data_IF_236807897970
#
_entry.id   IF_236807897970
#
_cell.length_a   1.000
_cell.length_b   1.000
_cell.length_c   1.000
_cell.angle_alpha   90.00
_cell.angle_beta   90.00
_cell.angle_gamma   90.00
#
_symmetry.space_group_name_H-M   'P 1'
#
loop_
_entity.id
_entity.type
_entity.pdbx_description
1 polymer ?
#
# COMPACT_ATOMS: atom_id res chain seq x y z
N UNK A 1 -30.27 -5.78 54.42
CA UNK A 1 -29.31 -6.48 53.90
C UNK A 1 -28.36 -5.81 52.59
N UNK A 2 -27.34 -5.32 52.95
CA UNK A 2 -26.36 -5.14 51.93
C UNK A 2 -25.95 -5.63 50.85
N UNK A 3 -25.70 -5.13 50.09
CA UNK A 3 -25.09 -5.57 48.47
C UNK A 3 -23.78 -5.78 48.44
N UNK A 4 -23.70 -6.56 48.46
CA UNK A 4 -21.79 -6.53 48.39
C UNK A 4 -21.46 -7.29 47.04
N UNK A 5 -20.49 -6.29 46.49
CA UNK A 5 -19.91 -5.88 45.31
C UNK A 5 -18.85 -6.81 44.97
N UNK A 6 -18.64 -7.69 44.22
CA UNK A 6 -16.93 -8.30 44.12
C UNK A 6 -15.31 -7.29 43.82
N UNK A 7 -15.11 -7.32 44.75
CA UNK A 7 -13.62 -6.55 44.96
C UNK A 7 -12.77 -6.83 43.50
N UNK A 8 -12.20 -6.48 43.03
CA UNK A 8 -11.01 -7.02 42.01
C UNK A 8 -9.79 -6.13 42.86
N UNK A 9 -9.20 -7.51 43.34
CA UNK A 9 -7.69 -7.87 43.98
C UNK A 9 -6.70 -7.56 42.43
N UNK A 10 -6.33 -6.12 42.52
CA UNK A 10 -5.37 -6.27 41.44
C UNK A 10 -3.72 -6.74 42.20
N UNK A 11 -3.37 -7.84 41.31
CA UNK A 11 -1.86 -8.46 41.66
C UNK A 11 -1.30 -7.59 40.44
N UNK A 12 -0.47 -6.89 40.88
CA UNK A 12 0.68 -6.15 39.94
C UNK A 12 1.77 -7.36 39.72
N UNK A 13 2.40 -7.58 38.24
CA UNK A 13 3.18 -7.69 38.12
C UNK A 13 3.38 -8.39 36.82
N UNK A 14 3.82 -7.08 35.73
CA UNK A 14 4.82 -6.99 34.82
C UNK A 14 5.42 -5.82 34.34
N UNK A 15 6.52 -4.99 34.71
CA UNK A 15 7.19 -4.49 34.65
C UNK A 15 7.50 -4.86 32.88
N UNK A 16 6.97 -4.90 31.71
CA UNK A 16 7.39 -4.82 30.59
C UNK A 16 8.20 -2.83 30.42
N UNK A 17 9.80 -2.84 29.52
CA UNK A 17 10.34 -1.27 29.57
C UNK A 17 9.31 -0.77 28.21
N UNK A 18 8.84 -0.12 28.69
CA UNK A 18 7.98 0.89 27.58
C UNK A 18 9.44 1.40 26.25
N UNK A 19 9.16 1.25 25.54
CA UNK A 19 10.65 1.52 24.64
C UNK A 19 10.27 2.93 24.30
N UNK A 20 11.03 3.53 25.06
CA UNK A 20 11.13 5.39 24.74
C UNK A 20 11.70 5.49 23.35
N UNK A 21 10.92 4.93 22.43
CA UNK A 21 11.36 5.82 20.93
C UNK A 21 11.95 7.13 21.39
N UNK A 22 12.89 7.90 21.49
CA UNK A 22 13.36 9.02 21.70
C UNK A 22 13.55 9.48 20.23
N UNK A 23 12.65 10.60 19.92
CA UNK A 23 12.63 11.15 18.54
C UNK A 23 14.08 11.71 18.68
N UNK A 24 15.35 11.60 18.50
CA UNK A 24 16.20 12.50 18.02
C UNK A 24 16.47 13.21 16.42
N UNK A 25 16.65 14.58 16.88
CA UNK A 25 16.34 15.66 15.54
C UNK A 25 17.69 15.06 14.54
N UNK A 26 17.01 14.68 13.39
CA UNK A 26 17.50 14.62 12.37
C UNK A 26 18.80 15.24 12.13
N UNK A 27 19.99 14.68 11.88
CA UNK A 27 21.34 15.29 10.70
C UNK A 27 21.37 15.75 9.63
N UNK A 28 22.36 16.08 8.91
CA UNK A 28 21.97 17.20 8.17
C UNK A 28 21.16 16.89 7.32
N UNK A 29 20.08 17.45 6.21
CA UNK A 29 18.82 17.39 5.54
C UNK A 29 19.55 16.54 4.44
N UNK A 30 19.18 15.37 4.25
CA UNK A 30 18.99 14.81 2.88
C UNK A 30 18.00 15.71 1.53
N UNK A 31 18.84 15.71 0.64
CA UNK A 31 17.66 16.37 0.24
C UNK A 31 16.65 15.12 -0.68
N UNK A 32 15.41 15.19 -0.27
CA UNK A 32 14.69 13.66 -0.61
C UNK A 32 13.67 14.50 -1.27
N UNK A 33 13.53 15.18 -2.24
CA UNK A 33 12.71 15.93 -3.24
C UNK A 33 12.57 15.04 -4.10
N UNK A 34 11.78 14.97 -5.30
CA UNK A 34 11.31 13.51 -6.47
C UNK A 34 12.41 13.97 -7.10
N UNK A 35 12.59 15.40 -7.76
CA UNK A 35 13.76 15.05 -8.30
C UNK A 35 15.21 14.95 -8.20
N UNK A 36 15.25 14.93 -6.84
CA UNK A 36 16.87 14.12 -6.11
C UNK A 36 16.33 12.56 -6.48
N UNK A 37 15.60 12.52 -5.75
CA UNK A 37 15.26 10.89 -5.74
C UNK A 37 15.14 10.41 -7.42
N UNK A 38 14.91 10.87 -8.15
CA UNK A 38 14.71 10.09 -9.35
C UNK A 38 16.05 10.13 -10.06
N UNK A 39 17.05 10.71 -9.66
CA UNK A 39 18.13 10.67 -10.15
C UNK A 39 19.18 10.08 -9.64
N UNK A 40 19.27 9.35 -9.00
CA UNK A 40 19.61 8.22 -8.29
C UNK A 40 18.95 6.61 -8.72
N UNK A 41 18.12 6.84 -9.54
CA UNK A 41 17.65 5.59 -11.07
C UNK A 41 17.77 5.76 -12.52
N UNK A 42 19.29 6.09 -12.74
CA UNK A 42 19.40 6.22 -14.19
C UNK A 42 18.27 5.72 -15.31
N UNK A 43 17.79 6.25 -15.93
CA UNK A 43 17.38 6.22 -17.19
C UNK A 43 15.70 6.23 -17.04
N UNK A 44 15.33 6.65 -15.36
CA UNK A 44 14.11 7.23 -14.89
C UNK A 44 13.92 8.87 -14.94
N UNK A 45 12.69 8.82 -15.01
CA UNK A 45 12.63 10.44 -14.79
C UNK A 45 11.50 10.76 -14.27
N UNK A 46 10.67 12.05 -13.90
CA UNK A 46 9.35 12.13 -13.36
C UNK A 46 8.30 12.85 -14.53
N UNK A 47 7.33 12.43 -14.24
CA UNK A 47 6.23 13.27 -15.41
C UNK A 47 5.27 14.05 -13.86
N UNK A 48 4.07 14.64 -14.88
CA UNK A 48 2.93 14.66 -14.32
C UNK A 48 1.83 14.89 -15.34
N UNK A 49 0.93 14.38 -15.31
CA UNK A 49 -0.38 14.58 -16.36
C UNK A 49 -1.58 15.09 -14.99
N UNK A 50 -2.49 15.56 -15.87
CA UNK A 50 -3.56 16.35 -15.50
C UNK A 50 -4.94 15.21 -16.17
N UNK A 51 -5.50 14.38 -14.97
CA UNK A 51 -6.54 13.19 -15.50
C UNK A 51 -7.63 13.79 -14.44
N UNK A 52 -8.94 13.25 -15.12
CA UNK A 52 -10.35 13.55 -14.64
C UNK A 52 -10.24 14.77 -13.55
N UNK A 53 -9.70 15.74 -13.65
CA UNK A 53 -9.24 16.94 -12.78
C UNK A 53 -8.28 17.27 -11.75
N UNK A 54 -7.57 15.83 -11.78
CA UNK A 54 -6.47 15.38 -10.46
C UNK A 54 -4.84 15.46 -11.06
N UNK A 55 -4.16 16.18 -10.85
CA UNK A 55 -2.61 15.95 -11.39
C UNK A 55 -2.22 14.94 -10.06
N UNK A 56 -1.74 14.15 -11.05
CA UNK A 56 -0.75 12.90 -10.71
C UNK A 56 0.94 12.94 -11.24
N UNK A 57 1.39 12.91 -10.11
CA UNK A 57 2.93 12.65 -10.28
C UNK A 57 3.12 10.89 -10.86
N UNK A 58 4.14 11.02 -11.52
CA UNK A 58 4.51 9.40 -11.50
C UNK A 58 5.81 9.55 -12.25
N UNK A 59 6.85 8.36 -12.02
CA UNK A 59 8.32 8.31 -12.29
C UNK A 59 7.92 7.05 -13.55
N UNK A 60 8.73 7.52 -14.50
CA UNK A 60 8.74 6.64 -15.75
C UNK A 60 9.98 6.35 -16.40
N UNK A 61 10.42 5.07 -16.68
CA UNK A 61 11.55 4.48 -17.13
C UNK A 61 11.71 2.74 -17.79
N UNK A 62 12.59 2.15 -18.65
CA UNK A 62 12.97 1.30 -19.33
C UNK A 62 12.27 1.68 -20.78
N UNK A 63 12.27 0.51 -21.61
CA UNK A 63 11.54 -0.10 -22.83
C UNK A 63 10.55 -1.19 -22.88
N UNK A 64 10.08 -1.59 -23.59
CA UNK A 64 8.92 -2.65 -23.85
C UNK A 64 7.27 -2.08 -23.32
N UNK A 65 6.94 -3.19 -22.92
CA UNK A 65 5.43 -3.53 -23.04
C UNK A 65 5.03 -2.54 -21.18
N UNK A 66 4.14 -1.63 -21.43
CA UNK A 66 3.56 -0.69 -20.03
C UNK A 66 3.49 -1.86 -18.80
N UNK A 67 4.19 -1.64 -17.69
CA UNK A 67 3.87 -1.77 -16.79
C UNK A 67 3.78 -0.66 -15.56
N UNK A 68 2.45 -0.59 -14.96
CA UNK A 68 1.88 0.49 -13.97
C UNK A 68 2.31 -0.52 -12.65
N UNK A 69 2.83 0.35 -11.38
CA UNK A 69 3.43 0.12 -10.42
C UNK A 69 2.68 1.16 -9.44
N UNK A 70 1.40 0.61 -8.33
CA UNK A 70 1.04 1.55 -7.60
C UNK A 70 1.11 1.41 -6.88
N UNK A 71 2.03 2.71 -5.26
CA UNK A 71 2.36 2.02 -3.80
C UNK A 71 0.87 1.92 -3.18
N UNK A 72 1.62 1.43 -1.78
CA UNK A 72 0.71 1.02 -0.53
C UNK A 72 1.13 2.59 0.18
N UNK A 73 -0.05 2.64 1.26
CA UNK A 73 0.42 3.33 2.89
C UNK A 73 1.31 2.76 3.75
N UNK A 74 2.19 3.63 4.47
CA UNK A 74 2.68 4.84 4.21
C UNK A 74 3.86 5.45 3.36
N UNK A 75 3.43 4.44 2.19
CA UNK A 75 4.60 5.08 1.72
C UNK A 75 4.24 5.95 -0.34
N UNK A 76 5.51 5.99 -0.87
CA UNK A 76 4.97 6.53 -2.41
C UNK A 76 5.57 5.96 -3.60
N UNK A 77 5.61 6.36 -4.41
CA UNK A 77 6.21 6.17 -5.85
C UNK A 77 7.89 4.87 -5.28
N UNK A 78 8.61 5.92 -4.63
CA UNK A 78 10.11 5.43 -4.18
C UNK A 78 9.56 3.83 -3.54
N UNK A 79 9.05 3.37 -2.89
CA UNK A 79 8.42 2.50 -2.55
C UNK A 79 9.25 1.01 -3.51
N UNK A 80 9.46 1.60 -4.98
CA UNK A 80 9.94 0.38 -5.92
C UNK A 80 10.99 0.63 -6.35
N UNK A 81 11.67 1.77 -5.62
CA UNK A 81 13.02 2.22 -6.40
C UNK A 81 13.84 0.82 -6.35
N UNK A 82 13.66 0.12 -6.11
CA UNK A 82 14.57 -1.57 -5.30
C UNK A 82 14.59 -2.52 -6.76
N UNK A 83 12.99 -2.20 -7.17
CA UNK A 83 12.69 -2.99 -8.43
C UNK A 83 12.67 -2.82 -9.58
N UNK A 84 11.98 -1.29 -9.74
CA UNK A 84 11.79 -0.92 -10.65
C UNK A 84 12.93 -0.98 -11.76
N UNK A 85 14.30 -0.87 -11.60
CA UNK A 85 15.06 -0.75 -12.37
C UNK A 85 15.23 -2.09 -13.47
N UNK A 86 15.37 -3.43 -12.29
CA UNK A 86 15.14 -4.98 -13.17
C UNK A 86 14.02 -5.13 -14.01
N UNK A 87 12.68 -4.45 -13.25
CA UNK A 87 12.03 -4.73 -14.39
C UNK A 87 12.09 -3.96 -15.53
N UNK A 88 12.57 -2.73 -15.77
CA UNK A 88 12.95 -1.64 -16.80
C UNK A 88 13.88 -2.40 -17.44
N UNK A 89 14.56 -2.96 -17.73
CA UNK A 89 14.97 -3.82 -18.90
C UNK A 89 14.14 -4.88 -19.52
N UNK A 90 13.18 -4.85 -19.60
CA UNK A 90 12.13 -5.71 -19.77
C UNK A 90 10.65 -4.57 -19.99
N UNK A 91 10.44 -3.91 -19.53
CA UNK A 91 9.37 -2.88 -19.36
C UNK A 91 9.65 -1.57 -19.70
N UNK A 92 8.31 -0.78 -19.53
CA UNK A 92 8.46 0.70 -19.39
C UNK A 92 7.34 0.74 -18.29
N UNK A 93 8.09 0.95 -17.50
CA UNK A 93 7.76 0.83 -15.83
C UNK A 93 7.24 2.49 -15.24
N UNK A 94 5.82 2.56 -15.16
CA UNK A 94 5.38 3.76 -14.62
C UNK A 94 4.84 3.45 -13.04
N UNK A 95 5.74 4.40 -12.14
CA UNK A 95 4.96 3.99 -11.18
C UNK A 95 4.48 5.08 -10.52
N UNK A 96 3.73 5.18 -10.02
CA UNK A 96 2.47 6.44 -9.63
C UNK A 96 1.94 6.49 -8.59
N UNK A 97 2.48 7.78 -7.95
CA UNK A 97 2.02 8.39 -6.73
C UNK A 97 0.64 8.55 -6.95
N UNK A 98 -0.43 7.98 -6.22
CA UNK A 98 -1.89 7.38 -5.68
C UNK A 98 -2.63 9.12 -5.99
N UNK A 99 -3.67 9.65 -6.00
CA UNK A 99 -4.19 10.90 -5.34
C UNK A 99 -4.19 10.68 -4.01
N UNK A 100 -4.19 11.79 -3.53
CA UNK A 100 -3.09 12.19 -2.04
C UNK A 100 -2.03 11.76 -1.63
N UNK A 101 -1.74 10.67 -2.52
CA UNK A 101 -0.30 10.50 -2.25
C UNK A 101 0.95 11.37 -2.65
N UNK A 102 1.95 11.56 -1.72
CA UNK A 102 3.25 11.73 -2.24
C UNK A 102 2.85 13.07 -2.77
N UNK A 103 3.55 13.33 -4.54
CA UNK A 103 3.27 14.44 -5.25
C UNK A 103 2.44 14.53 -5.94
N UNK A 104 1.24 13.97 -5.82
CA UNK A 104 0.05 13.97 -6.61
C UNK A 104 -0.79 15.01 -5.59
N UNK A 105 -1.92 15.46 -6.61
CA UNK A 105 -2.91 16.27 -6.15
C UNK A 105 -3.86 15.14 -5.11
N UNK A 106 -4.69 16.24 -3.71
CA UNK A 106 -4.97 16.01 -2.67
C UNK A 106 -6.58 16.51 -2.61
N UNK A 107 -7.24 16.19 -3.76
CA UNK A 107 -8.50 16.67 -3.59
C UNK A 107 -9.23 16.15 -2.20
N UNK A 108 -10.56 17.13 -2.08
CA UNK A 108 -11.20 16.69 -0.93
C UNK A 108 -11.88 15.36 -1.16
N UNK A 109 -12.35 14.32 -2.04
CA UNK A 109 -13.08 13.46 -2.44
C UNK A 109 -12.61 12.64 -3.45
N UNK A 110 -13.75 11.79 -3.78
CA UNK A 110 -12.85 10.17 -4.84
C UNK A 110 -11.79 9.38 -4.66
N UNK A 111 -11.52 8.82 -3.41
CA UNK A 111 -11.19 8.10 -2.43
C UNK A 111 -11.39 6.56 -2.92
N UNK A 112 -12.29 6.45 -3.18
CA UNK A 112 -13.19 5.05 -3.69
C UNK A 112 -12.19 4.55 -4.87
N UNK A 113 -11.88 2.97 -4.73
CA UNK A 113 -11.18 2.53 -6.00
C UNK A 113 -11.34 2.61 -6.95
N UNK A 114 -12.85 2.40 -7.28
CA UNK A 114 -13.32 2.98 -8.92
C UNK A 114 -12.86 3.70 -9.11
N UNK A 115 -12.77 5.29 -8.48
CA UNK A 115 -12.58 6.90 -8.98
C UNK A 115 -11.36 6.59 -9.30
N UNK A 116 -10.29 5.99 -8.25
CA UNK A 116 -8.49 5.80 -8.03
C UNK A 116 -8.26 5.19 -9.57
N UNK A 117 -8.64 4.20 -9.74
CA UNK A 117 -8.84 3.26 -10.96
C UNK A 117 -9.16 4.13 -12.39
N UNK A 118 -9.72 4.96 -12.37
CA UNK A 118 -10.22 5.87 -13.63
C UNK A 118 -9.35 6.73 -13.68
N UNK A 119 -8.40 6.83 -12.45
CA UNK A 119 -7.45 8.37 -12.47
C UNK A 119 -6.17 7.08 -13.17
N UNK A 120 -5.95 6.16 -13.76
CA UNK A 120 -5.11 5.77 -13.46
C UNK A 120 -5.38 5.15 -14.74
N UNK A 121 -6.46 4.54 -15.75
CA UNK A 121 -6.93 4.45 -16.92
C UNK A 121 -6.99 5.55 -17.69
N UNK A 122 -7.07 6.97 -17.35
CA UNK A 122 -6.36 7.82 -17.98
C UNK A 122 -5.49 8.63 -18.22
N UNK A 123 -4.55 8.65 -17.15
CA UNK A 123 -3.24 8.20 -17.01
C UNK A 123 -2.68 7.55 -18.03
N UNK A 124 -2.93 6.23 -18.34
CA UNK A 124 -2.16 5.00 -19.19
C UNK A 124 -2.79 5.57 -20.72
N UNK A 125 -3.98 6.18 -20.62
CA UNK A 125 -4.33 6.38 -22.12
C UNK A 125 -3.87 7.74 -22.49
N UNK A 126 -3.36 8.45 -21.38
CA UNK A 126 -2.83 10.14 -21.98
C UNK A 126 -1.29 9.45 -22.22
N UNK A 127 -0.59 8.65 -21.80
CA UNK A 127 0.67 8.51 -22.03
C UNK A 127 0.90 7.18 -23.23
N UNK A 128 -0.82 7.19 -24.25
CA UNK A 128 -0.41 6.40 -25.28
C UNK A 128 -0.84 4.82 -25.63
N UNK A 129 -0.67 4.82 -24.18
CA UNK A 129 -0.86 2.88 -24.08
C UNK A 129 -2.54 2.62 -23.40
N UNK A 130 -2.75 1.95 -24.19
CA UNK A 130 -3.81 1.55 -24.74
C UNK A 130 -4.63 -0.24 -23.64
N UNK A 131 -3.57 -0.68 -23.41
CA UNK A 131 -3.28 -1.55 -22.38
C UNK A 131 -1.94 -2.14 -22.07
N UNK A 132 -2.34 -2.12 -20.59
CA UNK A 132 -1.07 -2.27 -19.58
C UNK A 132 -1.07 -3.19 -19.07
N UNK A 133 0.45 -4.38 -18.39
CA UNK A 133 -0.04 -4.96 -16.97
C UNK A 133 0.50 -3.87 -15.74
N UNK A 134 -0.54 -4.33 -14.58
CA UNK A 134 -0.54 -3.46 -13.50
C UNK A 134 -0.48 -3.73 -12.19
N UNK A 135 0.12 -3.91 -11.53
CA UNK A 135 0.82 -4.07 -10.51
C UNK A 135 0.32 -2.81 -9.19
N UNK A 136 0.36 -3.62 -7.88
CA UNK A 136 0.02 -2.73 -6.39
C UNK A 136 0.38 -2.92 -5.50
N UNK A 137 0.69 -2.41 -4.69
CA UNK A 137 0.83 -2.97 -2.99
C UNK A 137 -0.19 -2.31 -2.07
N UNK A 138 -0.68 -2.89 -0.88
CA UNK A 138 -1.24 -2.34 -0.10
C UNK A 138 -2.75 -1.33 -0.82
N UNK A 139 -3.18 -0.64 -0.33
CA UNK A 139 -4.05 0.13 -0.99
C UNK A 139 -4.11 0.52 -2.86
N UNK A 140 -2.59 0.71 -3.10
CA UNK A 140 -2.37 0.27 -4.55
C UNK A 140 -3.11 -0.95 -5.32
N UNK A 141 -2.58 -1.93 -4.39
CA UNK A 141 -3.39 -3.43 -4.98
C UNK A 141 -4.54 -3.16 -5.03
N UNK A 142 -5.52 -2.50 -4.12
CA UNK A 142 -6.69 -2.69 -4.35
C UNK A 142 -7.18 -1.84 -5.35
N UNK A 143 -6.35 -0.58 -5.62
CA UNK A 143 -6.67 0.30 -6.73
C UNK A 143 -6.32 -0.75 -8.19
N UNK A 144 -5.11 -1.50 -8.36
CA UNK A 144 -4.62 -2.45 -9.50
C UNK A 144 -6.25 -3.51 -10.09
N UNK A 145 -6.69 -4.05 -8.73
CA UNK A 145 -8.11 -4.79 -8.94
C UNK A 145 -9.26 -4.19 -9.44
N UNK A 146 -9.70 -2.64 -8.96
CA UNK A 146 -10.52 -2.27 -9.42
C UNK A 146 -10.24 -1.49 -10.83
N UNK A 147 -8.99 -1.32 -11.03
CA UNK A 147 -8.55 -1.14 -12.59
C UNK A 147 -9.05 -2.18 -13.37
N UNK A 148 -8.38 -3.58 -13.22
CA UNK A 148 -9.04 -4.58 -13.72
C UNK A 148 -10.55 -5.24 -14.07
N UNK A 149 -11.12 -4.91 -12.91
CA UNK A 149 -12.43 -5.15 -13.15
C UNK A 149 -13.29 -4.22 -13.89
N UNK A 150 -12.96 -2.79 -13.98
CA UNK A 150 -13.83 -1.81 -14.80
C UNK A 150 -13.07 -1.59 -15.89
N UNK A 151 -12.12 -2.23 -15.90
CA UNK A 151 -11.18 -1.73 -17.54
C UNK A 151 -10.23 -2.90 -17.89
N UNK A 152 -11.27 -4.25 -17.86
CA UNK A 152 -10.86 -5.69 -18.48
C UNK A 152 -9.99 -5.51 -19.73
N UNK A 153 -10.66 -5.02 -20.74
CA UNK A 153 -9.78 -4.72 -22.40
C UNK A 153 -8.03 -4.13 -22.31
N UNK A 154 -8.81 -2.95 -21.12
CA UNK A 154 -6.97 -2.31 -20.63
C UNK A 154 -5.90 -3.10 -19.79
N UNK A 155 -6.54 -4.22 -19.33
CA UNK A 155 -5.27 -4.65 -18.63
C UNK A 155 -4.74 -5.68 -19.16
N UNK A 156 -3.53 -5.87 -19.23
CA UNK A 156 -2.79 -7.35 -19.77
C UNK A 156 -3.08 -7.94 -18.47
N UNK A 157 -2.25 -8.29 -17.70
CA UNK A 157 -1.95 -9.40 -16.41
C UNK A 157 -2.31 -7.96 -14.96
N UNK A 158 -2.74 -8.76 -13.93
CA UNK A 158 -2.50 -8.43 -12.66
C UNK A 158 -2.00 -8.61 -11.72
N UNK A 159 -0.62 -7.96 -10.65
CA UNK A 159 0.13 -8.58 -9.71
C UNK A 159 -0.74 -7.96 -8.42
N UNK A 160 -1.03 -8.46 -7.54
CA UNK A 160 -1.83 -7.83 -6.23
C UNK A 160 -1.00 -8.54 -5.13
N UNK A 161 -0.51 -7.54 -4.74
CA UNK A 161 0.54 -7.44 -3.20
C UNK A 161 0.31 -7.20 -1.42
N UNK A 162 -0.06 -8.17 -1.15
CA UNK A 162 -0.19 -7.84 0.57
C UNK A 162 -1.82 -7.36 1.00
N UNK A 163 -2.61 -6.83 -0.17
CA UNK A 163 -3.72 -6.14 0.53
C UNK A 163 -4.77 -6.68 -0.76
N UNK A 164 -6.30 -7.60 -0.81
CA UNK A 164 -7.30 -7.66 -0.98
C UNK A 164 -7.90 -6.07 -1.30
N UNK A 165 -8.52 -6.51 -2.47
CA UNK A 165 -9.73 -4.82 -2.45
C UNK A 165 -10.67 -5.33 -1.75
N UNK A 166 -11.36 -4.03 -0.79
CA UNK A 166 -12.10 -4.68 -0.03
C UNK A 166 -13.56 -5.14 -0.17
N UNK A 167 -13.91 -6.31 0.76
CA UNK A 167 -14.63 -7.02 0.74
C UNK A 167 -16.09 -7.09 2.03
N UNK A 168 -16.72 -7.65 1.90
CA UNK A 168 -17.26 -8.02 3.20
C UNK A 168 -16.53 -8.66 4.03
N UNK A 169 -15.80 -9.20 4.28
CA UNK A 169 -14.67 -9.90 4.66
C UNK A 169 -14.16 -8.52 5.90
N UNK A 170 -13.80 -7.70 5.60
CA UNK A 170 -13.20 -6.86 6.48
C UNK A 170 -14.15 -6.34 7.21
N UNK A 171 -15.63 -6.41 7.13
CA UNK A 171 -16.46 -5.73 7.86
C UNK A 171 -16.67 -6.62 9.79
N UNK A 172 -15.67 -8.11 9.24
CA UNK A 172 -15.95 -8.78 10.54
C UNK A 172 -14.35 -9.01 10.87
N UNK A 173 -13.73 -7.60 10.84
CA UNK A 173 -11.98 -7.71 11.80
C UNK A 173 -12.52 -7.14 12.80
N UNK A 174 -12.06 -7.81 14.01
CA UNK A 174 -12.41 -6.96 15.53
C UNK A 174 -11.76 -6.29 15.65
N UNK A 175 -11.91 -5.22 15.89
CA UNK A 175 -11.21 -3.51 16.43
C UNK A 175 -10.44 -4.20 18.00
N UNK A 176 -11.12 -5.08 18.55
CA UNK A 176 -9.72 -5.58 19.59
C UNK A 176 -9.00 -6.85 19.08
N UNK A 177 -7.68 -6.99 19.79
CA UNK A 177 -7.21 -8.10 19.26
C UNK A 177 -7.73 -9.37 20.32
N UNK A 178 -7.48 -10.31 19.78
CA UNK A 178 -7.98 -11.94 20.91
C UNK A 178 -6.79 -11.57 21.89
N UNK A 179 -7.51 -12.42 23.00
CA UNK A 179 -6.68 -12.74 24.34
C UNK A 179 -4.96 -13.39 23.59
N UNK A 180 -3.89 -12.56 24.43
CA UNK A 180 -2.60 -13.27 23.66
C UNK A 180 -2.15 -13.11 22.05
N UNK A 181 -2.84 -12.74 21.32
CA UNK A 181 -2.74 -12.12 19.75
C UNK A 181 -1.96 -10.19 20.30
N UNK A 182 -2.06 -9.69 21.29
CA UNK A 182 -1.71 -8.67 21.04
C UNK A 182 -0.20 -8.54 21.32
N UNK A 183 0.72 -7.80 20.43
CA UNK A 183 2.23 -7.74 20.58
C UNK A 183 2.91 -6.47 19.57
N UNK A 184 4.28 -6.32 19.60
CA UNK A 184 5.39 -5.98 19.44
C UNK A 184 5.09 -5.60 17.64
N UNK A 185 4.83 -6.78 17.32
CA UNK A 185 5.24 -7.32 15.53
C UNK A 185 3.75 -8.02 14.85
N UNK A 186 3.72 -7.48 14.40
CA UNK A 186 2.53 -8.80 13.53
C UNK A 186 3.01 -10.03 13.55
N UNK A 187 2.31 -10.87 14.40
CA UNK A 187 2.22 -12.04 14.54
C UNK A 187 1.57 -12.55 13.45
N UNK A 188 1.29 -14.28 13.43
CA UNK A 188 0.48 -15.22 12.98
C UNK A 188 -1.11 -14.78 13.18
N UNK A 189 -1.47 -14.60 14.49
CA UNK A 189 -2.61 -14.53 14.99
C UNK A 189 -3.16 -12.53 14.44
N UNK A 190 -3.99 -12.96 13.92
CA UNK A 190 -4.99 -12.12 13.41
C UNK A 190 -4.44 -10.68 13.60
N UNK A 191 -4.16 -9.35 12.69
CA UNK A 191 -3.12 -8.23 13.45
C UNK A 191 -4.18 -7.10 14.08
N UNK A 192 -3.49 -6.63 15.02
CA UNK A 192 -4.11 -5.52 15.70
C UNK A 192 -3.91 -4.24 14.26
N UNK A 193 -5.61 -4.35 13.86
CA UNK A 193 -5.91 -3.11 12.87
C UNK A 193 -5.92 -2.12 13.71
N UNK A 194 -5.75 -1.58 14.46
CA UNK A 194 -5.90 -0.02 14.82
C UNK A 194 -6.04 0.84 14.56
N UNK A 195 -5.16 1.37 13.17
CA UNK A 195 -5.04 2.53 12.81
C UNK A 195 -6.23 2.52 10.94
N UNK A 196 -7.04 1.28 11.01
CA UNK A 196 -8.37 1.12 10.26
C UNK A 196 -9.40 1.63 10.71
N UNK A 197 -9.31 2.03 12.24
CA UNK A 197 -10.38 2.62 13.27
C UNK A 197 -9.68 3.78 13.42
N UNK A 198 -8.52 4.39 13.26
CA UNK A 198 -7.83 5.83 13.77
C UNK A 198 -8.68 6.44 12.36
N UNK A 199 -8.28 6.14 11.48
CA UNK A 199 -8.48 6.87 10.08
C UNK A 199 -9.71 7.18 9.68
N UNK A 200 -10.63 6.24 10.02
CA UNK A 200 -11.98 6.52 9.84
C UNK A 200 -12.25 7.81 10.65
N UNK A 201 -11.78 7.65 11.71
CA UNK A 201 -12.10 9.52 12.70
C UNK A 201 -11.93 10.50 11.93
N UNK A 202 -13.01 11.22 11.46
CA UNK A 202 -12.95 12.39 10.72
C UNK A 202 -12.18 13.89 11.62
N UNK A 203 -11.36 14.37 11.16
CA UNK A 203 -10.25 15.37 11.69
C UNK A 203 -9.25 15.47 13.24
N UNK A 204 -9.34 14.06 13.81
CA UNK A 204 -8.87 14.14 14.88
C UNK A 204 -7.26 13.44 14.13
N UNK A 205 -7.07 12.60 13.50
CA UNK A 205 -6.01 12.52 12.99
C UNK A 205 -4.87 13.39 12.00
N UNK A 206 -5.41 13.97 11.67
CA UNK A 206 -4.80 15.51 11.31
C UNK A 206 -4.55 15.89 12.35
N UNK A 207 -5.16 16.34 13.74
CA UNK A 207 -4.73 17.61 14.60
C UNK A 207 -3.23 16.76 15.47
N UNK A 208 -3.44 15.42 15.40
CA UNK A 208 -2.41 14.52 16.47
C UNK A 208 -1.36 14.24 15.39
N UNK A 209 -1.52 14.07 14.32
CA UNK A 209 -0.21 13.47 13.39
C UNK A 209 0.65 14.77 12.26
N UNK A 210 -0.23 16.29 12.35
CA UNK A 210 0.45 16.76 11.43
C UNK A 210 2.18 17.14 12.06
N UNK A 211 2.67 17.66 11.39
CA UNK A 211 3.88 17.62 11.99
C UNK A 211 4.66 16.51 13.04
N UNK A 212 3.99 15.89 12.70
CA UNK A 212 4.25 14.17 14.00
C UNK A 212 4.17 12.98 13.25
N UNK A 213 3.75 13.00 11.76
CA UNK A 213 3.72 11.61 11.39
C UNK A 213 4.32 10.48 11.51
N UNK A 214 5.80 10.80 11.80
CA UNK A 214 7.07 10.50 11.94
C UNK A 214 6.80 9.07 12.73
N UNK A 215 6.23 9.50 14.03
CA UNK A 215 5.70 8.15 15.13
C UNK A 215 5.05 7.41 14.84
N UNK A 216 3.87 7.88 13.70
CA UNK A 216 2.93 6.26 13.64
C UNK A 216 3.12 6.00 12.27
N UNK A 217 4.33 6.44 11.68
CA UNK A 217 5.19 5.57 10.40
C UNK A 217 6.25 4.60 11.24
N UNK A 218 7.43 5.05 12.23
CA UNK A 218 8.15 4.22 12.73
C UNK A 218 7.30 3.23 13.22
N UNK A 219 5.69 3.48 14.23
CA UNK A 219 5.16 2.38 14.90
C UNK A 219 4.87 1.45 14.06
N UNK A 220 4.37 2.08 12.63
CA UNK A 220 3.59 1.13 11.80
C UNK A 220 5.22 -0.38 10.99
N UNK A 221 6.28 0.94 10.59
CA UNK A 221 7.39 -0.14 10.45
C UNK A 221 7.69 -1.13 10.96
N UNK A 222 8.17 -0.90 12.27
CA UNK A 222 8.78 -1.39 13.20
C UNK A 222 7.12 -2.79 13.38
N UNK A 223 6.01 -2.41 13.47
CA UNK A 223 5.12 -3.49 13.63
C UNK A 223 5.23 -4.38 12.62
N UNK A 224 5.19 -3.84 10.95
CA UNK A 224 5.46 -4.71 10.19
C UNK A 224 6.35 -5.27 9.64
N UNK A 225 7.61 -4.74 9.23
CA UNK A 225 9.13 -5.20 9.08
C UNK A 225 9.14 -6.38 9.77
N UNK A 226 9.83 -7.81 8.78
CA UNK A 226 10.81 -8.13 9.60
C UNK A 226 11.99 -7.59 9.71
N UNK A 227 12.59 -7.20 8.67
CA UNK A 227 13.51 -6.53 8.68
C UNK A 227 13.56 -5.13 8.43
N UNK A 228 14.01 -4.27 9.90
CA UNK A 228 13.69 -2.96 9.92
C UNK A 228 14.79 -2.19 8.92
N UNK A 229 15.92 -2.73 8.99
CA UNK A 229 17.08 -1.97 8.01
C UNK A 229 16.77 -2.00 6.61
N UNK A 230 15.18 -2.83 5.96
CA UNK A 230 14.84 -2.80 4.66
C UNK A 230 14.51 -1.43 4.41
N UNK A 231 13.68 -0.80 5.50
CA UNK A 231 13.29 0.61 5.55
C UNK A 231 14.30 1.21 6.06
N UNK A 232 14.77 2.13 5.18
CA UNK A 232 16.11 2.95 5.92
C UNK A 232 15.76 3.98 5.99
N UNK A 233 16.71 4.89 6.84
CA UNK A 233 16.95 6.29 6.97
C UNK A 233 16.39 7.52 6.33
N UNK A 234 16.76 7.43 4.88
CA UNK A 234 16.21 8.09 3.71
C UNK A 234 14.77 7.62 3.01
N UNK A 235 14.93 6.29 3.30
CA UNK A 235 13.41 5.61 2.54
C UNK A 235 11.81 6.56 3.81
N UNK A 236 12.28 6.61 5.00
CA UNK A 236 11.74 7.15 6.18
C UNK A 236 11.44 8.40 5.81
N UNK A 237 12.62 9.40 5.65
CA UNK A 237 12.23 10.42 5.06
C UNK A 237 11.69 11.14 4.07
N UNK A 238 11.57 10.48 2.91
CA UNK A 238 11.14 10.81 2.22
C UNK A 238 9.35 10.08 2.16
N UNK A 239 8.72 8.99 3.36
CA UNK A 239 7.48 9.03 3.86
C UNK A 239 7.22 9.94 4.53
N UNK A 240 7.80 9.87 5.16
CA UNK A 240 7.28 11.44 6.10
C UNK A 240 6.84 12.43 5.57
N UNK A 241 8.15 12.94 4.45
CA UNK A 241 7.66 14.29 3.55
C UNK A 241 6.51 14.40 3.22
N UNK A 242 6.05 13.14 2.45
CA UNK A 242 4.96 13.08 1.87
C UNK A 242 3.58 13.21 2.55
N UNK A 243 3.82 12.85 3.80
CA UNK A 243 2.35 12.48 4.53
C UNK A 243 2.42 13.73 6.16
N UNK A 244 3.47 14.58 6.12
CA UNK A 244 3.35 15.61 7.28
C UNK A 244 2.79 16.39 7.38
N UNK A 245 1.68 16.78 6.61
CA UNK A 245 0.62 17.73 6.84
C UNK A 245 -0.47 16.88 6.39
N UNK A 246 -1.35 18.39 7.46
CA UNK A 246 -3.03 17.88 7.31
C UNK A 246 -3.56 17.65 6.40
N UNK A 247 -3.28 18.01 5.28
CA UNK A 247 -3.86 17.52 3.91
C UNK A 247 -3.73 15.97 3.32
N UNK A 248 -2.05 16.19 3.63
CA UNK A 248 -2.46 14.52 2.92
C UNK A 248 -2.38 13.42 4.10
N UNK A 249 -2.43 13.92 5.70
CA UNK A 249 -3.18 13.11 6.33
C UNK A 249 -4.39 12.97 6.21
N UNK A 250 -5.37 14.09 6.06
CA UNK A 250 -6.47 13.84 5.42
C UNK A 250 -6.93 12.95 4.10
N UNK A 251 -5.87 13.07 3.38
CA UNK A 251 -5.91 12.25 2.07
C UNK A 251 -5.87 10.80 2.07
N UNK A 252 -4.75 10.22 3.15
CA UNK A 252 -4.20 9.04 3.78
C UNK A 252 -5.68 8.40 4.22
N UNK A 253 -5.95 9.60 5.25
CA UNK A 253 -7.20 8.60 5.98
C UNK A 253 -8.60 8.39 4.95
N UNK A 254 -8.60 9.46 4.10
CA UNK A 254 -9.68 9.70 2.80
C UNK A 254 -9.86 7.95 2.03
N UNK A 255 -8.60 7.16 1.91
CA UNK A 255 -8.65 5.91 1.29
C UNK A 255 -9.30 5.08 2.33
N UNK A 256 -8.97 5.20 3.62
CA UNK A 256 -9.97 4.15 4.39
C UNK A 256 -11.13 4.41 4.86
N UNK A 257 -11.47 5.80 4.70
CA UNK A 257 -12.97 6.27 4.96
C UNK A 257 -13.76 5.48 3.78
N UNK A 258 -13.08 5.20 2.57
CA UNK A 258 -13.85 4.83 1.32
C UNK A 258 -14.30 3.63 1.18
N UNK A 259 -14.02 3.00 2.05
CA UNK A 259 -13.67 1.44 2.53
C UNK A 259 -15.68 0.98 2.01
N UNK A 260 -16.23 1.68 2.60
CA UNK A 260 -17.72 1.07 2.42
C UNK A 260 -18.12 1.00 1.26
N UNK A 261 -17.76 2.38 0.86
CA UNK A 261 -18.24 2.36 -0.79
C UNK A 261 -17.59 1.25 -1.36
N UNK A 262 -16.30 0.79 -1.51
CA UNK A 262 -15.54 -0.09 -2.04
C UNK A 262 -15.90 -1.54 -1.78
N UNK A 263 -16.82 -1.68 -0.62
CA UNK A 263 -16.61 -2.94 -0.06
C UNK A 263 -18.45 -2.88 -1.41
N UNK A 264 -19.03 -1.84 -1.25
CA UNK A 264 -20.22 -2.09 -2.05
C UNK A 264 -19.84 -1.94 -3.62
N UNK A 265 -18.92 -1.57 -4.15
CA UNK A 265 -18.44 -1.59 -5.82
C UNK A 265 -18.27 -3.56 -5.80
N UNK A 266 -17.55 -3.54 -5.01
CA UNK A 266 -16.91 -5.29 -4.89
C UNK A 266 -18.21 -5.97 -4.98
N UNK A 267 -19.53 -5.50 -4.78
CA UNK A 267 -20.54 -6.61 -4.84
C UNK A 267 -20.69 -6.45 -5.95
N UNK A 268 -20.74 -6.10 -7.39
CA UNK A 268 -21.25 -5.82 -8.14
C UNK A 268 -20.11 -5.86 -9.13
N UNK A 269 -18.93 -6.52 -8.61
CA UNK A 269 -18.03 -6.83 -9.55
C UNK A 269 -17.71 -8.45 -9.73
N UNK A 270 -17.11 -8.88 -10.90
CA UNK A 270 -17.27 -10.27 -11.92
C UNK A 270 -16.16 -10.72 -11.10
N UNK A 271 -15.81 -11.96 -12.44
CA UNK A 271 -14.50 -12.44 -12.30
C UNK A 271 -13.20 -11.84 -13.13
N UNK A 272 -12.43 -11.86 -12.64
CA UNK A 272 -11.22 -11.28 -13.07
C UNK A 272 -10.70 -12.61 -14.25
N UNK A 273 -10.96 -11.99 -15.66
CA UNK A 273 -10.60 -12.63 -17.27
C UNK A 273 -9.15 -13.13 -17.17
N UNK A 274 -8.35 -11.55 -16.46
CA UNK A 274 -6.77 -12.04 -17.06
C UNK A 274 -5.68 -12.43 -16.13
N UNK A 275 -4.59 -13.42 -16.71
CA UNK A 275 -4.14 -13.96 -15.50
C UNK A 275 -3.93 -13.01 -14.48
N UNK A 276 -3.67 -13.62 -13.08
CA UNK A 276 -3.17 -12.71 -11.75
C UNK A 276 -2.40 -13.57 -10.80
N UNK A 277 -1.40 -13.05 -10.64
CA UNK A 277 -0.46 -13.07 -9.65
C UNK A 277 -1.00 -12.52 -8.08
N UNK A 278 -0.92 -13.27 -7.14
CA UNK A 278 -0.83 -13.08 -6.18
C UNK A 278 0.55 -12.63 -5.40
N UNK A 279 0.51 -12.01 -4.29
CA UNK A 279 2.43 -11.81 -3.87
C UNK A 279 1.69 -11.56 -2.10
N UNK A 280 2.33 -12.51 -1.51
CA UNK A 280 2.51 -12.21 -0.08
C UNK A 280 3.72 -12.75 0.88
N UNK A 281 3.56 -12.05 1.94
CA UNK A 281 4.09 -12.77 3.36
C UNK A 281 2.94 -13.10 4.08
N UNK A 282 3.29 -12.40 5.73
CA UNK A 282 1.99 -12.21 6.36
C UNK A 282 0.34 -12.12 5.71
N UNK A 283 0.22 -12.03 4.41
CA UNK A 283 -1.57 -11.38 4.02
C UNK A 283 -1.30 -12.68 3.31
N UNK A 284 0.02 -13.36 2.97
CA UNK A 284 -0.35 -14.34 1.78
C UNK A 284 -1.62 -15.46 1.55
N UNK A 285 -2.14 -16.13 2.97
CA UNK A 285 -3.24 -16.91 2.96
C UNK A 285 -4.56 -16.30 2.64
N UNK A 286 -4.51 -14.77 2.96
CA UNK A 286 -5.47 -14.09 3.05
C UNK A 286 -5.52 -13.69 1.66
N UNK A 287 -4.61 -13.06 1.07
CA UNK A 287 -4.88 -12.63 -0.47
C UNK A 287 -5.25 -14.05 -1.26
N UNK A 288 -4.49 -14.66 -0.96
CA UNK A 288 -4.87 -16.26 -2.13
C UNK A 288 -6.72 -16.69 -1.52
N UNK A 289 -6.87 -16.31 -0.65
CA UNK A 289 -8.53 -16.81 -0.69
C UNK A 289 -9.37 -15.91 -0.91
N UNK A 290 -9.18 -14.46 -0.63
CA UNK A 290 -10.08 -13.60 -1.34
C UNK A 290 -9.85 -13.36 -2.89
N UNK A 291 -8.76 -13.37 -3.10
CA UNK A 291 -8.56 -13.25 -4.41
C UNK A 291 -9.05 -14.16 -5.41
N UNK A 292 -8.77 -15.64 -4.84
CA UNK A 292 -9.13 -16.98 -5.31
C UNK A 292 -10.23 -17.32 -5.91
N UNK A 293 -11.26 -17.23 -5.16
CA UNK A 293 -12.90 -16.69 -5.57
C UNK A 293 -13.29 -15.34 -6.47
N UNK A 294 -12.18 -14.62 -6.88
CA UNK A 294 -12.36 -13.77 -8.07
C UNK A 294 -11.69 -13.78 -9.20
N UNK A 295 -11.02 -14.76 -9.32
CA UNK A 295 -10.28 -15.07 -10.31
C UNK A 295 -9.85 -16.09 -10.92
N UNK A 296 -10.13 -16.70 -12.62
CA UNK A 296 -10.55 -18.14 -12.90
C UNK A 296 -9.04 -18.03 -13.05
N UNK A 297 -7.79 -17.00 -13.31
CA UNK A 297 -6.20 -17.36 -13.44
C UNK A 297 -5.20 -17.18 -12.38
N UNK A 298 -5.37 -17.84 -11.54
CA UNK A 298 -4.70 -16.94 -10.46
C UNK A 298 -3.02 -18.07 -10.32
N UNK A 299 -2.21 -17.10 -10.08
CA UNK A 299 -0.96 -17.98 -9.26
C UNK A 299 -0.99 -17.41 -7.85
N UNK A 300 -0.12 -17.99 -6.98
CA UNK A 300 0.47 -17.05 -6.06
C UNK A 300 1.08 -17.58 -5.60
N UNK A 301 2.48 -16.31 -4.95
CA UNK A 301 3.48 -16.11 -4.30
C UNK A 301 3.92 -15.73 -3.04
N UNK A 302 4.27 -16.93 -2.04
CA UNK A 302 4.35 -16.88 -0.83
C UNK A 302 6.05 -16.57 -0.83
N UNK A 303 6.23 -14.98 0.01
CA UNK A 303 7.13 -14.15 0.04
C UNK A 303 7.68 -13.97 1.71
N UNK A 304 8.24 -15.51 1.66
CA UNK A 304 8.72 -15.91 3.22
C UNK A 304 9.87 -14.81 3.46
N UNK A 305 9.91 -14.74 4.83
CA UNK A 305 11.11 -13.93 6.01
C UNK A 305 10.74 -12.77 5.14
N UNK A 306 9.72 -12.17 4.98
CA UNK A 306 9.31 -10.53 4.48
C UNK A 306 7.74 -10.59 5.53
N UNK A 307 7.99 -9.27 6.36
CA UNK A 307 6.82 -8.69 6.57
C UNK A 307 6.01 -8.09 5.22
N UNK A 308 5.32 -6.74 5.80
CA UNK A 308 4.16 -6.03 5.17
C UNK A 308 4.82 -5.63 3.67
N UNK A 309 6.29 -5.13 3.47
CA UNK A 309 6.79 -4.19 2.69
C UNK A 309 7.39 -5.03 1.67
N UNK A 310 7.03 -6.37 1.11
CA UNK A 310 7.65 -7.23 0.48
C UNK A 310 8.71 -6.80 -0.63
N UNK A 311 8.57 -5.80 -1.39
CA UNK A 311 8.99 -4.99 -2.17
C UNK A 311 10.04 -4.25 -1.90
N UNK A 312 10.04 -4.06 -0.59
CA UNK A 312 11.14 -3.38 0.30
C UNK A 312 12.16 -4.57 1.15
N UNK A 313 11.72 -5.45 1.60
CA UNK A 313 12.14 -6.89 2.77
C UNK A 313 12.68 -7.41 1.67
N UNK A 314 12.20 -7.86 0.28
CA UNK A 314 12.81 -9.25 -0.70
C UNK A 314 12.64 -8.31 -2.04
N UNK A 315 13.47 -7.45 -2.63
CA UNK A 315 13.56 -6.91 -3.63
C UNK A 315 13.95 -7.78 -4.48
N UNK A 316 14.69 -8.62 -4.76
CA UNK A 316 15.16 -9.95 -5.71
C UNK A 316 14.17 -10.86 -5.93
N UNK A 317 13.10 -11.50 -4.72
CA UNK A 317 12.40 -12.43 -4.89
C UNK A 317 10.99 -11.67 -5.27
N UNK A 318 11.02 -10.73 -5.21
CA UNK A 318 9.81 -9.82 -5.50
C UNK A 318 9.66 -9.72 -7.50
N UNK A 319 10.65 -8.98 -7.42
CA UNK A 319 11.41 -8.53 -9.17
C UNK A 319 11.39 -10.13 -10.05
N UNK A 320 11.90 -11.01 -9.70
CA UNK A 320 11.86 -12.23 -10.14
C UNK A 320 10.68 -12.55 -10.31
N UNK A 321 10.10 -12.85 -9.47
CA UNK A 321 8.53 -13.47 -9.15
C UNK A 321 7.16 -12.48 -10.20
N UNK A 322 7.46 -11.37 -10.14
CA UNK A 322 7.00 -10.38 -11.09
C UNK A 322 7.39 -10.96 -12.73
N UNK A 323 8.18 -11.04 -12.59
CA UNK A 323 9.00 -11.19 -14.15
C UNK A 323 8.38 -12.37 -15.54
N UNK A 324 9.00 -13.58 -14.09
CA UNK A 324 8.85 -14.59 -14.27
C UNK A 324 6.78 -14.46 -14.76
N UNK A 325 6.23 -14.01 -14.17
CA UNK A 325 5.09 -14.39 -14.34
C UNK A 325 4.40 -13.08 -15.82
N UNK A 326 4.88 -12.26 -15.68
CA UNK A 326 4.23 -11.11 -16.41
C UNK A 326 5.24 -11.43 -17.99
N UNK A 327 5.87 -12.33 -17.91
CA UNK A 327 6.62 -13.37 -19.64
C UNK A 327 6.06 -14.22 -19.41
N UNK A 328 5.37 -14.68 -18.76
CA UNK A 328 4.70 -15.80 -18.96
C UNK A 328 3.95 -15.98 -20.45
N UNK A 329 3.57 -17.05 -21.32
CA UNK A 329 2.83 -17.10 -21.94
C UNK A 329 1.39 -17.71 -21.58
N UNK A 330 0.11 -16.68 -22.25
CA UNK A 330 -0.95 -16.92 -21.83
C UNK A 330 -1.45 -18.17 -22.26
N UNK A 331 -1.76 -18.93 -21.24
CA UNK A 331 -2.50 -20.54 -21.36
C UNK A 331 -3.88 -20.41 -21.84
#
# INVERSE_FOLDING_TARGET
>A
MATASPGYTQTSTTDAPAATHAHKPAAAKTDISDSTLVKSLPGFRNGYATVNGVRLHYVIGGKGEPLVLLPGWPETWWTFHKIMPALAEHYTVIVVDLRGMGASSKPTDGYDKKTMAADIHELTQSLGYDKVAIAGHDIGSAVAFAYAENYPEATDKLVMMEFPHPDDSLQTFPLLPANGAYGDRLGSARPNLWWFAFNQVSGLPEQLLAGRVRLEQDWLFHYFLVNEKAVDMRDRAVYEHAYNSAAAIRAGNAWYQAFPQDISDNRNYGQLQMPVLVMGGPAYKWMKMVVGDKAVNMSAVDVENSGHFIQEEQPERVAKSMLDFLQSARE
#
